data_IF_663706712391
#
_entry.id   IF_663706712391
#
_cell.length_a   1.000
_cell.length_b   1.000
_cell.length_c   1.000
_cell.angle_alpha   90.00
_cell.angle_beta   90.00
_cell.angle_gamma   90.00
#
_symmetry.space_group_name_H-M   'P 1'
#
loop_
_entity.id
_entity.type
_entity.pdbx_description
1 polymer ?
#
# COMPACT_ATOMS: atom_id res chain seq x y z
N UNK A 1 -1.17 -13.23 4.55
CA UNK A 1 -0.36 -12.72 3.93
C UNK A 1 0.83 -13.00 4.91
N UNK A 2 1.68 -13.47 4.40
CA UNK A 2 3.22 -14.01 4.60
C UNK A 2 3.78 -13.05 3.86
N UNK A 3 5.38 -12.28 4.53
CA UNK A 3 6.16 -11.93 4.27
C UNK A 3 6.62 -11.84 2.82
N UNK A 4 6.84 -13.02 2.43
CA UNK A 4 7.06 -13.43 0.68
C UNK A 4 5.88 -13.13 0.10
N UNK A 5 4.97 -12.88 0.84
CA UNK A 5 3.73 -13.10 -0.53
C UNK A 5 3.11 -11.29 -0.38
N UNK A 6 3.77 -10.54 0.81
CA UNK A 6 3.66 -8.85 0.64
C UNK A 6 4.48 -8.62 -0.53
N UNK A 7 5.75 -9.17 -0.69
CA UNK A 7 6.78 -8.63 -1.62
C UNK A 7 6.19 -8.94 -2.87
N UNK A 8 5.70 -10.40 -2.69
CA UNK A 8 5.67 -10.58 -4.38
C UNK A 8 4.17 -10.08 -5.37
N UNK A 9 2.89 -9.63 -4.19
CA UNK A 9 1.89 -9.27 -4.55
C UNK A 9 2.57 -7.51 -4.76
N UNK A 10 3.63 -7.21 -4.28
CA UNK A 10 3.99 -5.72 -4.41
C UNK A 10 4.50 -5.52 -5.88
N UNK A 11 5.61 -6.73 -5.64
CA UNK A 11 6.41 -6.52 -7.20
C UNK A 11 4.94 -6.76 -8.54
N UNK A 12 4.40 -7.77 -8.44
CA UNK A 12 3.66 -7.78 -9.07
C UNK A 12 2.94 -6.89 -9.61
N UNK A 13 2.26 -5.89 -8.97
CA UNK A 13 1.01 -4.82 -9.06
C UNK A 13 2.17 -3.90 -9.89
N UNK A 14 3.28 -3.31 -8.70
CA UNK A 14 3.97 -2.53 -9.65
C UNK A 14 4.92 -3.09 -11.27
N UNK A 15 4.59 -4.21 -11.56
CA UNK A 15 5.07 -4.33 -13.23
C UNK A 15 4.04 -3.87 -13.72
N UNK A 16 2.53 -4.52 -13.62
CA UNK A 16 1.41 -3.71 -14.12
C UNK A 16 1.01 -2.15 -14.08
N UNK A 17 1.83 -1.51 -13.13
CA UNK A 17 1.43 -0.69 -13.28
C UNK A 17 2.25 0.38 -14.07
N UNK A 18 3.58 0.01 -14.54
CA UNK A 18 4.65 0.37 -14.77
C UNK A 18 4.14 0.15 -16.51
N UNK A 19 3.50 -1.06 -16.82
CA UNK A 19 3.43 -1.42 -18.30
C UNK A 19 2.31 -0.57 -18.51
N UNK A 20 1.15 -0.38 -17.98
CA UNK A 20 -0.38 0.40 -18.15
C UNK A 20 0.11 1.71 -17.90
N UNK A 21 0.87 2.21 -17.23
CA UNK A 21 1.04 3.84 -16.95
C UNK A 21 2.06 4.41 -17.52
N UNK A 22 2.86 3.60 -18.11
CA UNK A 22 4.38 3.94 -18.60
C UNK A 22 5.38 4.36 -17.83
N UNK A 23 5.72 3.82 -16.50
CA UNK A 23 6.77 4.40 -15.65
C UNK A 23 8.06 4.26 -15.95
N UNK A 24 8.55 5.37 -15.54
CA UNK A 24 10.21 5.20 -15.29
C UNK A 24 10.91 4.06 -14.68
N UNK A 25 12.21 3.65 -14.83
CA UNK A 25 12.72 2.82 -13.82
C UNK A 25 13.06 3.48 -12.53
N UNK A 26 13.46 4.55 -12.02
CA UNK A 26 12.87 5.73 -10.98
C UNK A 26 11.70 5.39 -10.32
N UNK A 27 10.69 6.08 -11.05
CA UNK A 27 9.59 5.92 -10.19
C UNK A 27 8.80 3.98 -10.35
N UNK A 28 9.32 2.90 -10.96
CA UNK A 28 9.50 1.81 -10.50
C UNK A 28 9.95 1.20 -8.99
N UNK A 29 11.00 1.76 -8.84
CA UNK A 29 11.42 1.53 -7.21
C UNK A 29 10.81 1.82 -6.48
N UNK A 30 9.89 2.95 -6.39
CA UNK A 30 9.50 4.13 -5.48
C UNK A 30 8.20 3.48 -5.68
N UNK A 31 7.77 3.62 -6.79
CA UNK A 31 6.26 2.82 -6.81
C UNK A 31 6.28 1.09 -6.18
N UNK A 32 6.68 0.36 -6.09
CA UNK A 32 7.57 -0.77 -5.40
C UNK A 32 7.19 -0.93 -4.18
N UNK A 33 7.75 0.14 -3.27
CA UNK A 33 7.81 0.50 -2.33
C UNK A 33 7.12 1.01 -1.62
N UNK A 34 6.08 1.90 -2.44
CA UNK A 34 4.57 2.47 -1.88
C UNK A 34 4.03 1.46 -1.81
N UNK A 35 3.71 0.26 -2.80
CA UNK A 35 3.26 -0.49 -3.22
C UNK A 35 3.33 -1.66 -1.41
N UNK A 36 4.50 -1.87 -1.21
CA UNK A 36 4.91 -2.88 -0.58
C UNK A 36 4.23 -2.43 0.75
N UNK A 37 4.75 -0.98 1.01
CA UNK A 37 4.20 -0.80 2.91
C UNK A 37 3.13 -0.51 2.50
N UNK A 38 2.15 -0.24 1.29
CA UNK A 38 0.63 -0.97 1.53
C UNK A 38 0.29 -2.26 1.97
N UNK A 39 0.83 -3.21 1.38
CA UNK A 39 0.67 -4.74 1.72
C UNK A 39 0.93 -5.36 2.82
N UNK A 40 2.15 -4.28 3.47
CA UNK A 40 2.51 -4.85 4.57
C UNK A 40 1.82 -4.24 6.02
N UNK A 41 1.05 -2.83 5.45
CA UNK A 41 -0.37 -2.18 6.63
C UNK A 41 -1.27 -3.51 6.52
N UNK A 42 -1.80 -3.79 5.33
CA UNK A 42 -2.87 -4.19 5.49
C UNK A 42 -3.36 -5.82 5.64
N UNK A 43 -2.10 -6.33 5.75
CA UNK A 43 -1.69 -7.87 5.78
C UNK A 43 -2.37 -8.42 6.99
N UNK A 44 -2.15 -7.50 8.23
CA UNK A 44 -3.19 -7.39 9.41
C UNK A 44 -4.62 -7.32 9.73
N UNK A 45 -5.32 -6.87 8.40
CA UNK A 45 -6.40 -6.98 8.50
C UNK A 45 -7.43 -7.69 7.51
N UNK A 46 -6.86 -8.01 6.86
CA UNK A 46 -7.46 -9.17 5.37
C UNK A 46 -8.54 -10.16 5.80
N UNK A 47 -8.32 -10.95 7.12
CA UNK A 47 -9.18 -11.82 7.76
C UNK A 47 -10.40 -10.98 8.19
N UNK A 48 -9.67 -9.66 8.91
CA UNK A 48 -11.40 -8.97 9.77
C UNK A 48 -11.92 -8.00 8.32
N UNK A 49 -11.51 -7.95 7.34
CA UNK A 49 -12.22 -6.92 5.89
C UNK A 49 -12.86 -8.05 5.15
N UNK A 50 -12.60 -9.47 5.50
CA UNK A 50 -13.48 -10.39 4.71
C UNK A 50 -14.43 -10.68 5.63
N UNK A 51 -14.72 -10.83 7.09
CA UNK A 51 -15.43 -10.74 8.11
C UNK A 51 -16.37 -9.48 8.33
N UNK A 52 -16.11 -8.17 7.88
CA UNK A 52 -16.19 -7.29 7.95
C UNK A 52 -16.52 -6.54 9.49
N UNK A 53 -15.33 -6.32 9.69
CA UNK A 53 -14.92 -5.37 11.14
C UNK A 53 -14.75 -4.29 10.76
N UNK A 54 -15.84 -2.74 11.25
CA UNK A 54 -15.98 -1.81 11.25
C UNK A 54 -14.50 -1.07 10.98
N UNK A 55 -13.50 -1.58 11.77
CA UNK A 55 -12.03 -1.27 12.50
C UNK A 55 -11.34 -1.29 11.14
N UNK A 56 -11.08 -3.13 10.57
CA UNK A 56 -10.39 -3.07 9.68
C UNK A 56 -10.46 -2.59 8.43
N UNK A 57 -12.06 -1.99 7.92
CA UNK A 57 -12.46 -1.50 7.13
C UNK A 57 -11.68 -0.16 6.72
N UNK A 58 -11.78 0.45 8.41
CA UNK A 58 -11.24 1.86 8.48
C UNK A 58 -9.75 1.74 8.23
N UNK A 59 -9.27 0.84 9.12
CA UNK A 59 -7.63 1.06 9.02
C UNK A 59 -7.03 0.40 7.17
N UNK A 60 -8.02 -0.30 6.25
CA UNK A 60 -7.86 -0.13 5.24
C UNK A 60 -8.23 0.80 4.51
N UNK A 61 -8.84 2.26 4.48
CA UNK A 61 -9.23 2.90 3.63
C UNK A 61 -8.16 4.45 4.33
N UNK A 62 -7.55 4.12 5.35
CA UNK A 62 -6.55 5.09 6.26
C UNK A 62 -4.92 4.41 5.31
N UNK A 63 -4.44 3.02 5.09
CA UNK A 63 -3.61 2.56 4.33
C UNK A 63 -3.71 2.58 2.94
N UNK A 64 -5.02 3.10 2.27
CA UNK A 64 -5.33 3.12 0.82
C UNK A 64 -4.99 4.59 0.83
N UNK A 65 -5.18 5.84 1.36
CA UNK A 65 -5.19 7.38 1.41
C UNK A 65 -3.91 7.38 1.37
N UNK A 66 -2.87 7.14 2.98
CA UNK A 66 -1.22 7.11 2.48
C UNK A 66 -1.25 6.64 1.38
N UNK A 67 -1.16 5.97 0.76
CA UNK A 67 -0.78 4.89 -0.37
C UNK A 67 -0.89 5.76 -1.90
N UNK A 68 -2.28 6.20 -1.72
CA UNK A 68 -2.51 7.18 -2.36
C UNK A 68 -1.93 8.28 -2.99
N UNK A 69 -1.46 8.82 -1.50
CA UNK A 69 -1.06 10.32 -1.20
C UNK A 69 0.22 10.00 -1.93
N UNK A 70 0.89 9.45 -1.30
CA UNK A 70 2.38 8.86 -1.72
C UNK A 70 3.03 8.61 -3.16
N UNK A 71 1.41 7.58 -3.86
CA UNK A 71 1.54 7.53 -4.98
C UNK A 71 1.63 9.07 -6.08
N UNK A 72 0.68 9.86 -5.99
CA UNK A 72 0.70 11.01 -5.82
C UNK A 72 1.95 12.06 -6.25
N UNK A 73 2.95 11.61 -5.42
CA UNK A 73 4.02 12.50 -5.36
C UNK A 73 5.05 11.97 -6.70
N UNK A 74 5.11 10.67 -6.31
CA UNK A 74 5.91 10.06 -7.42
C UNK A 74 5.15 10.33 -8.83
N UNK A 75 4.01 9.84 -9.07
CA UNK A 75 3.32 10.01 -10.81
C UNK A 75 3.30 11.07 -11.17
N UNK A 76 3.31 11.77 -12.75
CA UNK A 76 3.08 12.55 -13.21
C UNK A 76 1.68 12.57 -13.25
N UNK A 77 0.92 13.92 -13.13
CA UNK A 77 -0.39 14.01 -13.15
C UNK A 77 -1.13 13.33 -14.71
N UNK A 78 -0.69 12.85 -15.37
CA UNK A 78 -1.18 11.69 -16.08
C UNK A 78 -1.51 10.37 -16.16
N UNK A 79 -0.16 10.02 -15.44
CA UNK A 79 0.06 9.08 -14.84
C UNK A 79 -1.24 8.97 -13.42
N UNK A 80 -1.19 9.57 -12.78
CA UNK A 80 -2.27 9.32 -11.42
C UNK A 80 -3.74 9.60 -12.12
N UNK A 81 -3.83 10.35 -13.16
CA UNK A 81 -5.34 9.89 -13.84
C UNK A 81 -5.67 8.66 -14.00
N UNK A 82 -4.80 8.38 -15.30
CA UNK A 82 -4.81 6.93 -14.98
C UNK A 82 -5.34 6.01 -14.11
N UNK A 83 -4.47 5.88 -13.30
CA UNK A 83 -4.24 4.92 -11.61
C UNK A 83 -5.47 5.43 -11.54
N UNK A 84 -6.47 6.60 -10.88
CA UNK A 84 -7.12 6.66 -10.45
C UNK A 84 -8.57 6.04 -11.24
N UNK A 85 -8.81 5.44 -12.74
CA UNK A 85 -9.80 5.53 -13.49
C UNK A 85 -9.31 3.66 -13.60
N UNK A 86 -8.36 2.89 -13.24
CA UNK A 86 -8.62 1.81 -12.35
C UNK A 86 -8.23 1.23 -11.26
N UNK A 87 -9.53 0.90 -10.68
CA UNK A 87 -9.72 0.24 -9.53
C UNK A 87 -9.30 -0.98 -9.04
N UNK A 88 -8.41 -1.94 -9.59
CA UNK A 88 -7.33 -2.63 -9.99
C UNK A 88 -6.29 -2.04 -9.39
N UNK A 89 -6.09 -1.25 -10.02
CA UNK A 89 -5.01 -0.35 -9.05
C UNK A 89 -4.93 0.41 -7.79
N UNK A 90 -6.05 1.43 -7.82
CA UNK A 90 -6.43 2.49 -7.23
C UNK A 90 -6.80 1.87 -5.64
N UNK A 91 -8.03 0.89 -6.46
CA UNK A 91 -8.52 0.15 -4.73
C UNK A 91 -8.54 -1.23 -4.98
N UNK A 92 -7.12 -1.54 -4.34
CA UNK A 92 -6.66 -2.71 -5.03
C UNK A 92 -6.84 -4.28 -4.18
N UNK A 93 -8.08 -4.18 -2.81
CA UNK A 93 -8.73 -5.21 -2.10
C UNK A 93 -10.07 -4.95 -2.11
N UNK A 94 -10.52 -6.30 -2.54
CA UNK A 94 -12.09 -6.46 -2.01
C UNK A 94 -12.34 -7.42 -1.45
N UNK A 95 -13.78 -7.91 -0.94
CA UNK A 95 -14.41 -8.98 -0.34
C UNK A 95 -15.35 -9.73 -1.27
N UNK A 96 -15.03 -10.70 -1.80
CA UNK A 96 -16.36 -11.50 -2.28
C UNK A 96 -16.12 -13.13 -1.54
N UNK A 97 -17.60 -13.36 -1.57
CA UNK A 97 -17.64 -14.74 -0.94
C UNK A 97 -17.19 -14.67 0.56
N UNK A 98 -16.96 -13.87 1.73
CA UNK A 98 -15.95 -13.54 2.62
C UNK A 98 -14.49 -13.94 2.60
N UNK A 99 -13.65 -13.50 1.28
CA UNK A 99 -12.49 -13.86 1.01
C UNK A 99 -11.80 -12.60 0.66
N UNK A 100 -11.54 -11.96 1.51
CA UNK A 100 -10.07 -10.35 1.07
C UNK A 100 -9.35 -10.81 -0.45
N UNK A 101 -10.08 -10.41 -1.75
CA UNK A 101 -8.78 -10.67 -2.60
C UNK A 101 -8.62 -9.34 -2.98
N UNK A 102 -7.31 -9.37 -3.85
CA UNK A 102 -6.46 -8.60 -4.84
C UNK A 102 -7.02 -8.87 -5.74
N UNK A 103 -7.13 -7.66 -6.29
CA UNK A 103 -8.43 -7.31 -7.17
C UNK A 103 -7.27 -7.16 -8.56
N UNK A 104 -6.37 -6.93 -8.82
CA UNK A 104 -5.48 -7.24 -10.10
C UNK A 104 -5.23 -8.42 -10.48
N UNK A 105 -5.73 -9.63 -9.68
CA UNK A 105 -5.37 -10.82 -10.11
C UNK A 105 -6.76 -11.54 -10.85
N UNK A 106 -7.68 -10.74 -10.90
CA UNK A 106 -9.00 -10.18 -11.63
C UNK A 106 -8.97 -10.41 -13.31
N UNK A 107 -8.09 -9.12 -12.98
CA UNK A 107 -7.16 -8.59 -14.94
C UNK A 107 -6.14 -9.64 -15.16
N UNK A 108 -5.31 -9.91 -14.56
CA UNK A 108 -3.90 -10.43 -14.69
C UNK A 108 -3.55 -11.63 -14.18
N UNK A 109 -4.16 -13.21 -15.01
CA UNK A 109 -4.38 -14.59 -14.80
C UNK A 109 -3.37 -14.91 -14.20
N UNK A 110 -2.34 -14.52 -14.62
CA UNK A 110 -1.03 -15.55 -15.28
C UNK A 110 0.14 -14.80 -14.14
N UNK A 111 -0.05 -15.02 -13.01
CA UNK A 111 0.89 -14.53 -11.76
C UNK A 111 2.38 -14.76 -12.21
N UNK A 112 3.05 -15.20 -13.19
CA UNK A 112 4.73 -15.30 -13.23
C UNK A 112 4.87 -14.90 -14.32
N UNK A 113 3.87 -13.87 -15.31
CA UNK A 113 4.33 -13.29 -16.03
C UNK A 113 4.96 -11.68 -15.46
N UNK A 114 5.92 -10.84 -16.08
CA UNK A 114 6.68 -9.92 -16.09
C UNK A 114 6.83 -9.36 -16.96
N UNK A 115 6.73 -8.00 -16.98
CA UNK A 115 6.63 -7.40 -18.28
C UNK A 115 8.36 -6.68 -18.00
N UNK A 116 8.62 -6.34 -16.86
CA UNK A 116 10.33 -5.94 -16.90
C UNK A 116 10.69 -6.81 -15.49
N UNK A 117 12.32 -6.55 -15.82
CA UNK A 117 12.86 -6.94 -14.23
C UNK A 117 12.13 -6.60 -12.85
N UNK A 118 13.13 -7.36 -11.88
CA UNK A 118 12.37 -6.91 -10.37
C UNK A 118 12.78 -5.43 -10.31
N UNK A 119 12.12 -4.69 -9.36
CA UNK A 119 12.80 -3.31 -9.25
C UNK A 119 14.01 -3.62 -8.63
N UNK A 120 15.10 -2.69 -7.80
CA UNK A 120 16.50 -2.94 -7.52
C UNK A 120 16.65 -3.27 -6.05
N UNK A 121 15.65 -2.55 -5.13
CA UNK A 121 15.17 -2.74 -4.09
C UNK A 121 14.12 -3.71 -3.58
N UNK A 122 14.15 -5.01 -4.47
CA UNK A 122 13.15 -6.16 -4.25
C UNK A 122 13.48 -6.64 -3.37
N UNK A 123 14.56 -7.02 -3.28
CA UNK A 123 14.80 -7.79 -2.15
C UNK A 123 15.66 -7.61 -0.72
N UNK A 124 15.65 -6.46 -0.56
CA UNK A 124 16.42 -5.26 0.50
C UNK A 124 15.25 -4.15 1.35
N UNK A 125 14.35 -4.04 0.57
CA UNK A 125 13.21 -2.89 1.11
C UNK A 125 12.14 -3.54 2.01
N UNK A 126 12.33 -3.18 3.34
CA UNK A 126 11.70 -3.46 4.48
C UNK A 126 11.19 -2.30 5.05
N UNK A 127 10.15 -1.49 4.34
CA UNK A 127 9.33 -0.48 4.90
C UNK A 127 9.76 0.80 5.35
N UNK A 128 10.74 0.77 5.19
CA UNK A 128 12.06 2.14 5.49
C UNK A 128 10.86 3.32 5.29
N UNK A 129 10.54 3.37 4.15
CA UNK A 129 9.75 4.50 3.55
C UNK A 129 8.43 4.84 3.98
N UNK A 130 8.08 3.64 4.60
CA UNK A 130 6.47 3.90 5.31
C UNK A 130 6.22 5.08 6.04
N UNK A 131 4.93 5.31 5.85
CA UNK A 131 4.70 6.49 6.83
C UNK A 131 4.20 6.34 8.19
N UNK A 132 5.11 4.99 8.93
CA UNK A 132 5.09 5.12 10.17
C UNK A 132 6.66 5.54 10.77
N UNK A 133 7.57 6.01 9.71
CA UNK A 133 8.82 6.29 9.62
C UNK A 133 8.46 8.26 9.26
N UNK A 134 7.88 8.20 7.94
CA UNK A 134 7.90 9.59 7.33
C UNK A 134 6.66 10.13 7.34
N UNK A 135 5.97 10.51 8.66
CA UNK A 135 4.70 11.05 8.85
C UNK A 135 4.10 11.90 7.53
N UNK A 136 5.15 13.11 6.99
CA UNK A 136 4.44 14.03 5.75
C UNK A 136 5.14 13.19 4.76
N UNK A 137 5.28 11.86 4.77
CA UNK A 137 5.70 11.44 3.36
C UNK A 137 6.62 11.22 3.01
N UNK A 138 7.81 10.20 2.55
CA UNK A 138 8.65 10.26 1.99
C UNK A 138 9.26 10.94 0.87
N UNK A 139 8.48 10.52 -0.05
CA UNK A 139 8.40 10.80 -1.78
C UNK A 139 7.74 12.23 -2.13
N UNK A 140 7.71 13.44 -0.79
CA UNK A 140 7.48 14.26 -1.37
C UNK A 140 8.64 15.47 -1.60
N UNK A 141 8.46 15.92 -2.76
CA UNK A 141 8.89 17.35 -3.23
C UNK A 141 10.07 16.36 -3.78
N UNK A 142 10.56 14.75 -3.72
CA UNK A 142 11.39 14.26 -4.73
C UNK A 142 11.22 14.05 -6.10
N UNK A 143 10.53 14.58 -6.53
CA UNK A 143 9.92 14.37 -7.81
C UNK A 143 9.40 15.65 -8.07
N UNK A 144 10.11 16.58 -9.95
CA UNK A 144 9.37 17.67 -10.17
C UNK A 144 8.86 17.73 -11.71
N UNK A 145 7.58 17.38 -11.34
CA UNK A 145 6.99 17.32 -12.42
C UNK A 145 4.97 17.31 -12.03
N UNK A 146 4.28 18.43 -12.60
CA UNK A 146 2.94 18.26 -12.45
C UNK A 146 2.51 17.33 -11.57
N UNK A 147 1.41 17.77 -10.56
CA UNK A 147 0.74 16.60 -9.50
C UNK A 147 -0.69 16.70 -9.99
N UNK A 148 -1.37 15.76 -9.88
CA UNK A 148 -2.55 16.13 -9.66
C UNK A 148 -3.11 17.00 -8.46
N UNK A 149 -4.10 17.67 -9.11
CA UNK A 149 -3.86 18.33 -7.41
C UNK A 149 -5.64 18.54 -7.32
N UNK A 150 -6.64 17.62 -7.84
CA UNK A 150 -8.10 17.27 -7.72
C UNK A 150 -8.58 16.69 -6.68
N UNK A 151 -10.08 16.56 -6.11
CA UNK A 151 -10.48 16.36 -5.23
C UNK A 151 -9.71 14.72 -4.96
N UNK A 152 -9.27 13.98 -5.91
CA UNK A 152 -8.88 12.74 -5.19
C UNK A 152 -7.94 12.35 -4.78
N UNK A 153 -6.69 13.14 -4.97
CA UNK A 153 -5.22 13.25 -4.58
C UNK A 153 -5.05 12.87 -2.88
N UNK A 154 -6.66 13.69 -1.62
CA UNK A 154 -6.35 13.53 -0.61
C UNK A 154 -8.06 13.21 -0.16
N UNK A 155 -8.05 11.39 -0.59
CA UNK A 155 -9.42 11.30 0.31
C UNK A 155 -9.43 11.31 1.59
N UNK A 156 -8.80 12.35 2.57
CA UNK A 156 -9.10 12.56 4.04
C UNK A 156 -10.71 12.75 4.36
N UNK A 157 -11.29 12.76 3.70
CA UNK A 157 -12.68 12.69 3.57
C UNK A 157 -13.28 11.00 3.16
N UNK A 158 -13.59 10.18 4.69
CA UNK A 158 -14.38 9.04 4.55
C UNK A 158 -15.65 8.95 3.56
N UNK A 159 -16.59 9.89 3.24
CA UNK A 159 -17.54 10.66 2.80
C UNK A 159 -17.52 10.05 1.34
N UNK A 160 -15.96 9.53 0.69
CA UNK A 160 -16.24 9.24 -0.96
C UNK A 160 -15.81 7.80 -0.78
N UNK A 161 -15.52 7.00 0.02
CA UNK A 161 -15.32 5.76 0.38
C UNK A 161 -16.60 5.20 1.21
N UNK A 162 -17.17 6.07 1.65
CA UNK A 162 -18.73 5.33 2.37
C UNK A 162 -19.74 4.76 1.18
N UNK A 163 -19.82 5.06 0.21
CA UNK A 163 -20.37 4.95 -1.60
C UNK A 163 -19.34 3.46 -1.58
N UNK A 164 -18.40 4.07 -2.30
CA UNK A 164 -17.38 2.96 -2.00
C UNK A 164 -17.19 1.31 -1.67
N UNK A 165 -17.50 1.68 -0.05
CA UNK A 165 -17.64 0.67 0.84
C UNK A 165 -18.16 -0.54 0.51
N UNK A 166 -19.37 -0.08 -0.14
CA UNK A 166 -20.50 -1.45 -0.37
C UNK A 166 -20.14 -2.38 -2.06
N UNK A 167 -19.36 -1.41 -2.34
CA UNK A 167 -18.89 -1.84 -4.11
C UNK A 167 -17.44 -2.91 -3.40
N UNK A 168 -16.35 -2.34 -2.53
CA UNK A 168 -15.37 -3.37 -2.30
C UNK A 168 -15.79 -4.46 -1.69
N UNK A 169 -16.98 -4.72 -0.37
CA UNK A 169 -16.68 -5.22 0.20
C UNK A 169 -17.74 -6.19 0.01
N UNK A 170 -18.81 -5.51 -0.38
CA UNK A 170 -20.61 -6.28 -0.96
C UNK A 170 -21.80 -5.44 0.64
N UNK A 171 -22.78 -5.92 0.10
CA UNK A 171 -24.05 -5.46 0.99
C UNK A 171 -23.92 -5.86 2.39
N UNK A 172 -23.85 -5.47 3.34
CA UNK A 172 -24.06 -5.61 5.49
C UNK A 172 -22.65 -6.24 5.64
N UNK A 173 -21.27 -5.90 4.93
CA UNK A 173 -20.26 -5.91 5.47
C UNK A 173 -19.48 -4.71 5.75
N UNK A 174 -19.94 -3.92 5.84
CA UNK A 174 -20.09 -2.24 6.84
C UNK A 174 -21.00 -2.70 7.96
N UNK A 175 -20.29 -2.70 9.40
CA UNK A 175 -21.10 -2.63 10.48
C UNK A 175 -20.61 -3.46 11.70
N UNK A 176 -20.45 -4.71 11.36
CA UNK A 176 -20.14 -5.24 12.87
C UNK A 176 -19.22 -4.56 13.54
N UNK A 177 -20.19 -4.20 14.70
CA UNK A 177 -19.39 -3.85 16.00
C UNK A 177 -18.11 -4.65 16.61
N UNK A 178 -16.50 -4.03 16.92
CA UNK A 178 -16.17 -5.31 17.72
C UNK A 178 -15.14 -4.67 18.18
N UNK A 179 -14.75 -5.17 18.88
CA UNK A 179 -13.30 -4.19 19.98
C UNK A 179 -12.05 -4.65 19.22
N UNK A 180 -11.37 -3.62 18.42
CA UNK A 180 -10.26 -4.25 18.06
C UNK A 180 -8.97 -5.27 18.50
N UNK A 181 -8.46 -6.15 18.15
CA UNK A 181 -7.82 -7.21 18.90
C UNK A 181 -6.77 -6.13 19.14
N UNK A 182 -5.91 -6.35 19.87
CA UNK A 182 -5.04 -6.22 20.51
C UNK A 182 -3.79 -6.91 19.34
N UNK A 183 -2.89 -5.64 18.78
CA UNK A 183 -1.90 -5.83 17.44
C UNK A 183 -0.56 -6.79 18.29
N UNK A 184 -0.23 -7.85 17.25
CA UNK A 184 0.77 -8.67 18.17
C UNK A 184 2.04 -7.23 17.49
N UNK A 185 2.31 -7.28 19.01
CA UNK A 185 3.76 -6.60 19.30
C UNK A 185 4.86 -7.26 18.96
N UNK A 186 5.03 -7.17 17.53
CA UNK A 186 6.70 -8.09 17.10
C UNK A 186 7.38 -6.69 16.82
N UNK A 187 8.26 -6.67 18.50
CA UNK A 187 9.17 -6.15 18.64
C UNK A 187 10.37 -6.61 18.02
N UNK A 188 11.13 -5.88 17.02
CA UNK A 188 12.65 -7.21 16.94
C UNK A 188 13.35 -7.43 18.25
N UNK A 189 13.85 -8.23 18.57
CA UNK A 189 14.79 -8.44 20.03
C UNK A 189 15.68 -7.25 19.64
N UNK A 190 15.73 -6.45 21.08
CA UNK A 190 16.69 -5.48 21.10
C UNK A 190 17.48 -5.83 21.91
N UNK A 191 18.50 -7.19 21.75
CA UNK A 191 19.62 -7.71 22.20
C UNK A 191 20.63 -7.82 20.88
N UNK A 192 21.72 -7.05 20.23
CA UNK A 192 22.61 -6.94 19.80
C UNK A 192 23.00 -5.28 19.73
N UNK A 193 23.07 -4.47 20.32
CA UNK A 193 24.13 -3.46 20.55
C UNK A 193 25.36 -4.05 21.23
N UNK A 194 26.73 -4.02 20.05
CA UNK A 194 27.81 -3.64 21.06
C UNK A 194 28.39 -2.54 21.53
N UNK A 195 28.51 -2.83 22.35
CA UNK A 195 28.91 -1.55 24.03
C UNK A 195 30.40 -0.61 23.35
N UNK A 196 29.78 0.55 23.09
CA UNK A 196 31.25 1.36 22.44
C UNK A 196 32.26 1.82 23.95
N UNK A 197 33.50 1.69 23.54
CA UNK A 197 33.95 1.58 24.55
C UNK A 197 33.98 3.36 24.87
N UNK A 198 34.16 3.65 26.25
CA UNK A 198 34.33 4.94 26.77
C UNK A 198 35.75 4.82 26.48
N UNK A 199 36.05 6.30 26.27
CA UNK A 199 37.50 6.94 25.85
C UNK A 199 37.31 8.35 25.82
N UNK A 200 37.32 9.17 26.94
CA UNK A 200 37.79 10.64 26.69
C UNK A 200 39.34 10.89 26.58
N UNK A 201 39.28 12.03 25.61
CA UNK A 201 40.92 12.66 25.59
C UNK A 201 40.75 13.89 26.54
N UNK A 202 42.25 14.11 27.12
CA UNK A 202 42.31 15.09 27.63
C UNK A 202 42.11 16.78 26.93
#
# INVERSE_FOLDING_TARGET
MSTSEVRENARFMTDRMAYELGLSSMQRNDVYEINYDFFESVRFVMDDLATGYSYAIDRYYESLDLRNDDLSYVLTRGQFERFMNRDYFYRPLYVDNRVCRIRIYSVYTNPAFYYYAAPLNFLTYVGLHSRAHYVHGFYCNRYHHPRYTGVWVRPSRHVHYAVNRRHDFGPGIAGRPASRPPRPVVRPPYDNRPSRPAVRPP
#
